data_IF_293342899408
#
_entry.id   IF_293342899408
#
_cell.length_a   1.000
_cell.length_b   1.000
_cell.length_c   1.000
_cell.angle_alpha   90.00
_cell.angle_beta   90.00
_cell.angle_gamma   90.00
#
_symmetry.space_group_name_H-M   'P 1'
#
loop_
_entity.id
_entity.type
_entity.pdbx_description
1 polymer ?
#
# COMPACT_ATOMS: atom_id res chain seq x y z
N UNK A 1 19.26 -34.73 -8.64
CA UNK A 1 17.64 -33.33 -8.64
C UNK A 1 18.10 -32.57 -8.47
N UNK A 2 18.86 -31.36 -9.02
CA UNK A 2 19.08 -30.35 -8.36
C UNK A 2 18.26 -29.27 -8.53
N UNK A 3 17.53 -28.70 -7.05
CA UNK A 3 16.65 -27.96 -6.74
C UNK A 3 17.94 -26.29 -7.05
N UNK A 4 17.68 -26.00 -8.64
CA UNK A 4 18.53 -24.79 -8.83
C UNK A 4 17.54 -23.66 -7.99
N UNK A 5 18.03 -23.56 -6.91
CA UNK A 5 17.62 -22.13 -6.53
C UNK A 5 17.82 -20.61 -7.26
N UNK A 6 16.99 -20.46 -7.66
CA UNK A 6 16.91 -19.19 -8.39
C UNK A 6 17.38 -18.15 -7.83
N UNK A 7 18.43 -17.19 -8.44
CA UNK A 7 18.57 -16.17 -7.36
C UNK A 7 18.00 -15.03 -7.91
N UNK A 8 16.81 -15.37 -7.20
CA UNK A 8 15.49 -13.90 -7.32
C UNK A 8 16.32 -12.68 -7.43
N UNK A 9 17.01 -12.44 -8.13
CA UNK A 9 17.96 -10.78 -8.61
C UNK A 9 16.65 -9.90 -9.46
N UNK A 10 15.57 -9.54 -7.71
CA UNK A 10 15.00 -8.27 -7.54
C UNK A 10 15.60 -7.24 -7.16
N UNK A 11 15.24 -5.92 -7.68
CA UNK A 11 16.16 -4.94 -6.72
C UNK A 11 15.40 -4.44 -5.74
N UNK A 12 15.95 -4.51 -4.40
CA UNK A 12 15.49 -4.07 -3.13
C UNK A 12 14.50 -2.35 -3.24
N UNK A 13 13.61 -2.68 -2.13
CA UNK A 13 12.65 -1.67 -1.96
C UNK A 13 13.00 -0.88 -0.71
N UNK A 14 13.26 0.24 -0.16
CA UNK A 14 13.01 0.78 1.34
C UNK A 14 11.66 0.33 1.99
N UNK A 15 12.18 -0.48 2.95
CA UNK A 15 11.02 -0.52 4.28
C UNK A 15 10.38 1.03 4.58
N UNK A 16 9.31 1.45 4.36
CA UNK A 16 8.49 2.62 4.86
C UNK A 16 8.09 2.03 6.21
N UNK A 17 8.36 3.03 7.47
CA UNK A 17 7.39 2.98 8.81
C UNK A 17 5.71 2.86 8.46
N UNK A 18 4.67 1.70 8.91
CA UNK A 18 3.75 1.76 9.06
C UNK A 18 3.17 1.69 7.13
N UNK A 19 3.68 1.64 6.40
CA UNK A 19 2.88 1.63 5.06
C UNK A 19 3.02 0.20 4.77
N UNK A 20 1.73 0.87 3.85
CA UNK A 20 0.04 -0.52 3.54
C UNK A 20 0.94 -1.52 2.28
N UNK A 21 0.19 -2.28 2.64
CA UNK A 21 0.89 -3.88 1.72
C UNK A 21 0.68 -3.17 0.48
N UNK A 22 -0.74 -2.56 -0.16
CA UNK A 22 -0.88 -2.04 -1.42
C UNK A 22 0.30 -1.35 -2.06
N UNK A 23 0.72 -0.58 -1.33
CA UNK A 23 1.70 0.77 -1.63
C UNK A 23 2.95 0.17 -1.87
N UNK A 24 3.39 -0.53 -0.69
CA UNK A 24 4.72 -1.34 -0.71
C UNK A 24 5.24 -2.25 -2.02
N UNK A 25 3.55 -3.09 -2.27
CA UNK A 25 3.47 -4.29 -3.47
C UNK A 25 3.44 -3.26 -5.10
N UNK A 26 2.99 -2.11 -5.07
CA UNK A 26 2.89 -1.03 -6.08
C UNK A 26 4.06 -0.64 -6.29
N UNK A 27 5.19 -0.42 -5.41
CA UNK A 27 6.52 0.60 -5.17
C UNK A 27 7.39 -0.94 -5.64
N UNK A 28 7.56 -2.02 -5.22
CA UNK A 28 8.41 -3.33 -5.47
C UNK A 28 7.70 -3.62 -6.77
N UNK A 29 6.50 -3.75 -7.67
CA UNK A 29 6.30 -4.30 -8.79
C UNK A 29 6.86 -2.96 -9.56
N UNK A 30 6.60 -2.18 -9.35
CA UNK A 30 7.58 -0.55 -10.69
C UNK A 30 8.95 -0.83 -10.98
N UNK A 31 9.47 -0.82 -9.37
CA UNK A 31 10.66 -1.08 -9.10
C UNK A 31 11.66 -2.33 -10.04
N UNK A 32 10.53 -3.46 -10.13
CA UNK A 32 10.93 -4.49 -10.71
C UNK A 32 10.56 -4.77 -12.27
N UNK A 33 9.57 -3.79 -12.78
CA UNK A 33 8.94 -3.68 -13.80
C UNK A 33 8.08 -4.83 -14.16
N UNK A 34 7.18 -5.24 -12.86
CA UNK A 34 6.83 -6.50 -12.75
C UNK A 34 5.13 -6.03 -12.77
N UNK A 35 3.96 -6.94 -12.91
CA UNK A 35 2.67 -6.51 -13.17
C UNK A 35 1.81 -7.45 -12.05
N UNK A 36 1.17 -7.24 -11.41
CA UNK A 36 0.16 -7.89 -10.11
C UNK A 36 0.47 -9.36 -10.97
N UNK A 37 -0.48 -10.10 -11.76
CA UNK A 37 0.35 -11.05 -12.35
C UNK A 37 0.68 -11.62 -12.32
N UNK A 38 2.40 -11.43 -12.85
CA UNK A 38 3.44 -11.54 -12.60
C UNK A 38 4.16 -11.94 -11.32
N UNK A 39 3.68 -10.77 -10.66
CA UNK A 39 4.31 -11.19 -9.27
C UNK A 39 3.64 -12.31 -8.58
N UNK A 40 2.06 -12.17 -8.40
CA UNK A 40 1.30 -13.71 -8.32
C UNK A 40 1.95 -14.99 -8.89
N UNK A 41 2.26 -14.75 -10.45
CA UNK A 41 2.85 -16.20 -10.88
C UNK A 41 4.59 -16.75 -9.85
N UNK A 42 5.05 -15.16 -9.61
CA UNK A 42 6.57 -15.68 -9.46
C UNK A 42 6.34 -16.38 -7.79
N UNK A 43 5.27 -15.42 -7.04
CA UNK A 43 5.13 -16.02 -5.34
C UNK A 43 4.40 -17.04 -5.82
N UNK A 44 3.74 -17.89 -6.39
CA UNK A 44 2.73 -18.60 -6.17
C UNK A 44 1.44 -18.46 -5.62
N UNK A 45 1.11 -17.59 -5.68
CA UNK A 45 -0.07 -16.94 -4.74
C UNK A 45 -0.78 -16.57 -5.76
N UNK A 46 -0.50 -16.13 -7.28
CA UNK A 46 -1.98 -16.05 -8.35
C UNK A 46 -2.54 -14.64 -8.04
N UNK A 47 -3.64 -14.62 -8.29
CA UNK A 47 -4.81 -13.51 -8.59
C UNK A 47 -4.95 -12.66 -6.90
N UNK A 48 -4.49 -13.57 -6.01
CA UNK A 48 -4.66 -13.29 -5.04
C UNK A 48 -3.84 -11.37 -4.64
N UNK A 49 -2.45 -11.86 -5.11
CA UNK A 49 -2.26 -10.11 -4.97
C UNK A 49 -2.81 -9.00 -5.87
N UNK A 50 -3.36 -9.00 -6.59
CA UNK A 50 -4.39 -8.22 -6.96
C UNK A 50 -5.56 -7.87 -5.82
N UNK A 51 -5.71 -8.61 -5.46
CA UNK A 51 -6.83 -8.64 -4.03
C UNK A 51 -6.27 -7.91 -2.75
N UNK A 52 -5.24 -8.35 -2.45
CA UNK A 52 -4.75 -7.77 -1.49
C UNK A 52 -3.97 -6.40 -1.56
N UNK A 53 -3.81 -6.20 -3.18
CA UNK A 53 -3.05 -4.16 -3.55
C UNK A 53 -4.81 -3.38 -3.19
N UNK A 54 -5.69 -4.14 -3.30
CA UNK A 54 -7.09 -3.30 -3.55
C UNK A 54 -7.79 -3.66 -1.83
N UNK A 55 -6.99 -3.96 -0.80
CA UNK A 55 -7.39 -4.62 0.60
C UNK A 55 -8.05 -5.15 0.66
N UNK A 56 -8.39 -6.19 -0.10
CA UNK A 56 -9.23 -7.49 -0.11
C UNK A 56 -8.79 -8.49 0.81
N UNK A 57 -8.43 -8.52 2.15
CA UNK A 57 -7.76 -9.20 2.75
C UNK A 57 -8.67 -10.52 3.18
N UNK A 58 -9.75 -11.36 2.31
CA UNK A 58 -10.73 -12.13 2.75
C UNK A 58 -10.64 -13.03 1.92
N UNK A 59 -9.91 -14.18 2.11
CA UNK A 59 -9.64 -14.70 3.37
C UNK A 59 -8.31 -13.89 3.83
N UNK A 60 -8.13 -14.12 4.87
CA UNK A 60 -7.39 -12.95 5.53
C UNK A 60 -5.42 -14.11 5.20
N UNK A 61 -4.34 -13.14 4.31
CA UNK A 61 -3.29 -13.79 4.47
C UNK A 61 -2.92 -14.78 5.17
N UNK A 62 -2.60 -16.00 4.87
CA UNK A 62 -1.88 -17.18 5.94
C UNK A 62 0.13 -17.03 6.04
N UNK A 63 -0.09 -17.41 7.06
CA UNK A 63 1.56 -17.34 7.22
C UNK A 63 2.02 -17.66 6.37
N UNK A 64 2.33 -18.80 5.93
CA UNK A 64 2.78 -19.56 4.82
C UNK A 64 2.33 -18.72 2.96
N UNK A 65 1.16 -17.83 2.87
CA UNK A 65 1.33 -17.25 1.32
C UNK A 65 2.17 -15.77 2.09
N UNK A 66 2.52 -15.41 2.99
CA UNK A 66 3.29 -14.60 3.78
C UNK A 66 4.77 -14.99 3.56
N UNK A 67 5.15 -16.17 3.39
CA UNK A 67 6.69 -17.11 3.47
C UNK A 67 7.10 -16.78 2.18
N UNK A 68 5.91 -17.01 0.97
CA UNK A 68 5.54 -17.12 -0.57
C UNK A 68 6.05 -15.60 -1.13
N UNK A 69 5.29 -14.30 -0.50
CA UNK A 69 5.62 -13.12 -0.55
C UNK A 69 7.24 -12.70 -0.27
N UNK A 70 7.19 -13.44 0.94
CA UNK A 70 9.18 -12.75 1.67
C UNK A 70 10.20 -13.09 0.95
N UNK A 71 10.01 -14.10 0.74
CA UNK A 71 11.04 -14.74 -0.30
C UNK A 71 11.24 -14.55 -1.55
N UNK A 72 10.14 -13.72 -2.11
CA UNK A 72 10.25 -13.06 -3.56
C UNK A 72 10.37 -11.23 -3.19
N UNK A 73 10.16 -11.25 -2.25
CA UNK A 73 10.32 -10.01 -2.04
C UNK A 73 11.57 -9.49 -1.53
N UNK A 74 12.37 -9.90 -0.52
CA UNK A 74 13.11 -10.11 0.02
C UNK A 74 12.73 -8.99 1.24
N UNK A 75 11.97 -9.54 2.18
CA UNK A 75 11.12 -8.70 3.13
C UNK A 75 10.54 -9.76 4.30
N UNK A 76 11.51 -9.65 5.90
CA UNK A 76 10.89 -10.74 6.39
C UNK A 76 9.09 -10.44 6.52
N UNK A 77 8.67 -11.73 6.94
CA UNK A 77 6.93 -12.48 7.13
C UNK A 77 6.92 -11.32 8.24
N UNK A 78 7.39 -10.78 9.50
CA UNK A 78 6.76 -9.96 10.33
C UNK A 78 6.91 -8.46 9.92
N UNK A 79 7.69 -8.26 8.91
CA UNK A 79 7.56 -6.84 8.33
C UNK A 79 6.42 -6.78 7.47
N UNK A 80 5.86 -7.91 6.65
CA UNK A 80 4.92 -7.52 5.34
C UNK A 80 3.56 -7.70 6.59
N UNK A 81 3.29 -8.16 7.93
CA UNK A 81 1.97 -8.71 8.99
C UNK A 81 2.38 -7.53 9.34
N UNK A 82 2.89 -6.18 9.37
CA UNK A 82 2.99 -4.83 9.79
C UNK A 82 2.41 -3.92 8.77
N UNK A 83 2.64 -4.21 7.81
CA UNK A 83 1.39 -3.51 6.36
C UNK A 83 0.01 -4.21 6.23
N UNK A 84 -0.40 -4.94 7.49
CA UNK A 84 -1.58 -5.41 7.08
C UNK A 84 -2.40 -4.93 8.42
N UNK A 85 -3.77 -4.80 8.19
CA UNK A 85 -4.36 -4.54 9.71
C UNK A 85 -4.01 -5.70 10.93
N UNK A 86 -3.82 -5.02 12.42
CA UNK A 86 -3.90 -6.09 13.20
C UNK A 86 -5.02 -7.39 13.33
N UNK A 87 -4.85 -7.64 13.84
CA UNK A 87 -5.65 -8.77 14.36
C UNK A 87 -7.11 -8.45 15.09
N UNK A 88 -8.65 -8.13 14.46
CA UNK A 88 -9.75 -7.69 15.12
C UNK A 88 -9.92 -6.35 14.38
N UNK A 89 -8.92 -5.85 13.92
CA UNK A 89 -9.32 -4.49 13.31
C UNK A 89 -9.64 -4.73 11.86
N UNK A 90 -11.34 -3.79 11.89
CA UNK A 90 -11.65 -4.09 10.01
C UNK A 90 -11.01 -2.55 9.66
N UNK A 91 -11.27 -2.43 8.18
CA UNK A 91 -10.76 -2.01 7.39
C UNK A 91 -11.58 -1.81 6.43
N UNK A 92 -11.80 -0.52 5.76
CA UNK A 92 -12.40 0.32 4.92
C UNK A 92 -11.56 0.31 3.15
N UNK A 93 -11.61 -1.10 2.66
CA UNK A 93 -11.06 -0.84 0.97
C UNK A 93 -11.16 -0.21 0.27
N UNK A 94 -12.42 0.76 0.57
CA UNK A 94 -12.73 1.98 -0.32
C UNK A 94 -14.03 3.35 0.74
N UNK A 95 -13.26 4.56 0.80
CA UNK A 95 -12.86 4.81 -0.29
C UNK A 95 -10.98 5.09 0.27
N UNK A 96 -10.65 5.16 -0.67
CA UNK A 96 -8.94 5.28 -0.25
C UNK A 96 -8.77 6.55 0.60
N UNK A 97 -8.12 6.64 1.67
CA UNK A 97 -7.84 7.77 2.75
C UNK A 97 -6.49 8.45 2.60
N UNK A 98 -5.79 9.49 2.35
CA UNK A 98 -5.30 10.48 2.10
C UNK A 98 -4.82 11.07 3.34
N UNK A 99 -3.65 11.06 4.13
CA UNK A 99 -3.11 12.85 4.72
C UNK A 99 -1.95 13.31 4.42
N UNK A 100 -2.25 14.52 3.59
CA UNK A 100 -1.27 14.74 2.39
C UNK A 100 0.01 15.30 3.83
N UNK A 101 -0.34 16.07 4.53
CA UNK A 101 0.69 16.91 5.34
C UNK A 101 1.43 15.04 5.72
N UNK A 102 1.24 13.92 6.16
CA UNK A 102 1.91 13.22 6.30
C UNK A 102 2.83 12.58 5.05
N UNK A 103 1.68 12.36 3.74
CA UNK A 103 2.34 11.78 2.26
C UNK A 103 3.34 12.83 2.05
N UNK A 104 3.44 14.40 2.67
CA UNK A 104 4.58 15.47 2.31
C UNK A 104 6.02 15.37 3.02
N UNK A 105 5.97 14.64 4.30
CA UNK A 105 7.09 13.88 5.05
C UNK A 105 7.75 12.68 4.26
N UNK A 106 6.58 11.91 4.06
CA UNK A 106 7.27 10.67 3.26
C UNK A 106 6.03 10.14 2.43
N UNK A 107 6.37 9.72 1.25
CA UNK A 107 5.90 9.21 0.41
C UNK A 107 5.37 8.14 0.26
N UNK A 108 4.19 7.73 1.19
CA UNK A 108 3.75 6.46 1.47
C UNK A 108 2.35 6.51 1.62
N UNK A 109 1.54 5.80 1.45
CA UNK A 109 0.24 5.28 1.77
C UNK A 109 0.51 4.19 3.25
N UNK A 110 0.24 4.63 4.46
CA UNK A 110 0.10 4.77 5.91
C UNK A 110 -1.18 3.11 5.76
N UNK A 111 -0.95 2.00 6.43
CA UNK A 111 -1.67 0.91 6.88
C UNK A 111 -3.11 1.68 7.73
N UNK A 112 -2.79 2.44 8.94
CA UNK A 112 -3.40 3.02 9.37
C UNK A 112 -4.69 3.98 8.79
N UNK A 113 -4.53 4.70 7.82
CA UNK A 113 -5.44 5.69 7.42
C UNK A 113 -6.73 4.95 6.63
N UNK A 114 -6.84 3.28 6.35
CA UNK A 114 -7.92 2.58 5.93
C UNK A 114 -8.63 2.14 7.05
N UNK A 115 -8.08 1.83 8.63
CA UNK A 115 -8.48 1.84 9.31
C UNK A 115 -10.26 1.99 9.87
N UNK A 116 -11.19 1.30 9.74
CA UNK A 116 -12.74 1.56 9.82
C UNK A 116 -13.40 2.65 10.64
N UNK A 117 -12.34 3.45 11.55
CA UNK A 117 -12.93 4.20 12.63
C UNK A 117 -12.34 4.92 12.79
N UNK A 118 -10.56 5.33 11.89
CA UNK A 118 -10.10 6.21 11.56
C UNK A 118 -10.34 7.02 10.81
N UNK A 119 -10.80 8.53 10.74
CA UNK A 119 -11.03 9.33 10.00
C UNK A 119 -10.19 10.71 9.82
N UNK A 120 -9.19 10.78 10.76
CA UNK A 120 -8.24 12.00 11.41
C UNK A 120 -6.91 11.28 11.54
N UNK A 121 -5.67 11.67 11.13
CA UNK A 121 -5.02 11.73 11.33
C UNK A 121 -3.98 11.57 12.71
N UNK A 122 -3.64 10.72 13.71
CA UNK A 122 -2.92 10.76 14.56
C UNK A 122 -1.73 11.51 14.41
N UNK A 123 -0.84 11.79 13.37
CA UNK A 123 -0.24 12.51 13.50
C UNK A 123 0.09 14.29 13.51
N UNK A 124 -1.14 14.60 12.50
CA UNK A 124 -1.44 16.05 12.48
C UNK A 124 -2.31 16.58 12.25
N UNK A 125 -3.37 15.55 13.17
CA UNK A 125 -4.84 16.11 13.83
C UNK A 125 -5.58 16.75 12.70
N UNK A 126 -5.20 15.77 11.23
CA UNK A 126 -5.94 16.61 9.84
C UNK A 126 -7.02 15.51 9.46
N UNK A 127 -8.23 15.88 9.14
CA UNK A 127 -9.24 14.88 8.40
C UNK A 127 -8.86 14.37 7.62
N UNK A 128 -8.53 12.94 7.30
CA UNK A 128 -8.23 11.98 6.08
C UNK A 128 -9.44 12.40 5.11
N UNK A 129 -8.01 12.82 4.23
CA UNK A 129 -9.12 13.18 2.37
C UNK A 129 -9.51 11.61 1.85
N UNK A 130 -10.23 11.77 0.99
CA UNK A 130 -11.02 10.43 0.55
C UNK A 130 -11.18 10.77 -0.98
N UNK A 131 -10.76 11.89 -1.29
CA UNK A 131 -10.77 12.50 -3.27
C UNK A 131 -9.68 13.85 -2.78
N UNK A 132 -9.48 13.93 -4.40
CA UNK A 132 -8.81 15.26 -4.53
C UNK A 132 -9.46 16.48 -4.19
N UNK A 133 -8.59 18.00 -3.44
CA UNK A 133 -9.28 18.86 -2.90
C UNK A 133 -10.00 19.65 -4.27
N UNK A 134 -9.02 19.28 -5.35
CA UNK A 134 -8.87 20.44 -6.57
C UNK A 134 -10.13 20.03 -7.26
N UNK A 135 -10.01 18.62 -8.04
CA UNK A 135 -11.42 17.86 -8.89
C UNK A 135 -12.30 17.14 -8.29
N UNK A 136 -12.15 16.84 -6.78
CA UNK A 136 -13.32 16.04 -6.22
C UNK A 136 -13.05 14.39 -7.02
N UNK A 137 -12.03 14.18 -7.82
CA UNK A 137 -11.96 12.19 -8.36
C UNK A 137 -11.49 12.15 -7.13
N UNK A 138 -11.89 10.61 -6.47
CA UNK A 138 -11.33 9.75 -6.24
C UNK A 138 -10.33 9.48 -5.83
N UNK A 139 -9.09 8.92 -4.88
CA UNK A 139 -8.06 8.43 -5.08
C UNK A 139 -7.87 7.07 -5.30
N UNK A 140 -6.94 6.51 -6.23
CA UNK A 140 -6.67 5.42 -7.35
C UNK A 140 -6.57 4.53 -5.83
N UNK A 141 -6.34 3.45 -6.01
CA UNK A 141 -5.76 2.23 -4.79
C UNK A 141 -4.27 2.48 -5.04
N UNK A 142 -3.01 2.48 -3.31
CA UNK A 142 -2.20 2.99 -3.05
C UNK A 142 -0.89 2.28 -3.98
N UNK A 143 -1.22 1.23 -4.42
CA UNK A 143 -0.69 0.36 -5.40
C UNK A 143 -0.37 1.14 -6.68
N UNK A 144 -1.14 2.11 -7.14
CA UNK A 144 -1.34 2.92 -8.31
C UNK A 144 -0.62 4.25 -8.09
N UNK A 145 0.06 4.45 -6.96
CA UNK A 145 0.33 5.76 -6.86
C UNK A 145 1.78 5.78 -7.52
N UNK A 146 1.88 6.49 -8.96
CA UNK A 146 3.35 6.42 -9.20
C UNK A 146 4.29 7.83 -9.00
N UNK A 147 3.40 9.04 -9.01
CA UNK A 147 3.92 10.23 -8.72
C UNK A 147 3.38 10.80 -7.76
N UNK A 148 2.64 10.51 -7.22
CA UNK A 148 1.97 10.80 -5.65
C UNK A 148 1.34 11.86 -5.89
N UNK A 149 0.23 12.08 -7.06
CA UNK A 149 -0.64 12.86 -7.39
C UNK A 149 -2.01 12.86 -7.44
N UNK A 150 -2.89 13.65 -8.18
CA UNK A 150 -4.56 12.89 -8.81
C UNK A 150 -4.40 12.84 -10.55
N UNK A 151 -4.33 11.35 -10.74
CA UNK A 151 -4.42 11.11 -11.62
C UNK A 151 -5.56 12.05 -12.86
N UNK A 152 -6.34 12.82 -11.81
CA UNK A 152 -6.85 13.16 -13.55
C UNK A 152 -6.64 14.88 -13.79
N UNK A 153 -6.19 15.73 -12.51
CA UNK A 153 -5.75 17.16 -12.18
C UNK A 153 -4.21 17.42 -11.82
N UNK A 154 -3.73 16.35 -11.95
CA UNK A 154 -2.36 16.12 -11.60
C UNK A 154 -1.76 17.17 -10.06
N UNK A 155 -2.29 17.18 -9.59
CA UNK A 155 -2.33 18.03 -8.34
C UNK A 155 -1.56 17.20 -6.84
N UNK A 156 -0.46 17.27 -6.87
CA UNK A 156 0.36 16.67 -6.16
C UNK A 156 -0.21 16.27 -4.73
N UNK A 157 -0.31 15.24 -3.99
CA UNK A 157 -0.77 14.87 -2.78
C UNK A 157 -0.62 15.75 -1.73
N UNK A 158 0.83 15.94 -1.67
CA UNK A 158 1.82 16.69 -0.82
C UNK A 158 1.04 18.00 -0.39
N UNK A 159 0.90 18.70 -2.10
CA UNK A 159 0.20 20.45 -2.07
C UNK A 159 -1.16 20.19 -1.24
N UNK A 160 -1.62 19.56 -1.18
CA UNK A 160 -3.56 19.49 -0.76
C UNK A 160 -3.61 19.22 0.80
N UNK A 161 -2.08 19.17 1.33
CA UNK A 161 -2.54 19.89 2.95
C UNK A 161 -3.30 20.95 3.33
N UNK A 162 -2.73 21.84 2.60
CA UNK A 162 -3.21 23.07 2.95
C UNK A 162 -4.47 23.05 2.92
N UNK A 163 -5.39 22.38 2.55
CA UNK A 163 -7.04 22.22 2.87
C UNK A 163 -7.62 21.15 3.72
N UNK A 164 -6.80 20.95 4.05
CA UNK A 164 -7.60 19.64 4.72
C UNK A 164 -7.50 20.33 6.08
N UNK A 165 -8.63 19.91 6.87
CA UNK A 165 -9.93 20.31 7.76
C UNK A 165 -8.87 20.17 9.05
N UNK A 166 -8.91 20.71 10.10
CA UNK A 166 -8.30 20.34 11.45
C UNK A 166 -8.95 20.33 12.32
N UNK A 167 -8.82 19.00 13.39
CA UNK A 167 -9.95 18.61 14.27
C UNK A 167 -9.16 18.98 15.37
#
# INVERSE_FOLDING_TARGET
MESTTTENKFFDIELLEGESLSHFLGRFRRQNYLTATQLGKITGLGAVIGRWEKFYFNPFPTPQELEKLADVVGVEVERLREMLPPKGVTIKPRPIRLCAACYAESHHHRIGWQFKDVMVCDRHNLGLLTKCINCQTPFPIPSDWIQGECHHCFLPFANMAKRQKRY
#
